data_IF_966023735636
#
_entry.id   IF_966023735636
#
_cell.length_a   1.000
_cell.length_b   1.000
_cell.length_c   1.000
_cell.angle_alpha   90.00
_cell.angle_beta   90.00
_cell.angle_gamma   90.00
#
_symmetry.space_group_name_H-M   'P 1'
#
loop_
_entity.id
_entity.type
_entity.pdbx_description
1 polymer ?
#
# COMPACT_ATOMS: atom_id res chain seq x y z
N UNK A 1 -2.69 0.22 -14.10
CA UNK A 1 -2.46 0.91 -12.79
C UNK A 1 -3.96 1.40 -12.45
N UNK A 2 -4.20 0.73 -11.41
CA UNK A 2 -5.63 0.28 -11.06
C UNK A 2 -5.79 1.15 -9.64
N UNK A 3 -7.01 2.49 -9.77
CA UNK A 3 -7.35 2.85 -8.51
C UNK A 3 -8.99 2.94 -7.95
N UNK A 4 -9.67 2.66 -8.83
CA UNK A 4 -11.09 2.32 -8.53
C UNK A 4 -10.90 0.81 -7.20
N UNK A 5 -11.65 1.60 -6.08
CA UNK A 5 -11.83 0.48 -4.94
C UNK A 5 -12.68 -0.65 -5.07
N UNK A 6 -12.50 -1.77 -4.57
CA UNK A 6 -11.48 -2.59 -3.89
C UNK A 6 -9.94 -1.90 -4.74
N UNK A 7 -9.19 -1.82 -4.79
CA UNK A 7 -8.05 -1.25 -5.91
C UNK A 7 -7.05 -2.58 -6.01
N UNK A 8 -6.65 -3.31 -4.77
CA UNK A 8 -6.03 -4.04 -4.89
C UNK A 8 -6.69 -5.55 -5.97
N UNK A 9 -8.14 -5.53 -5.30
CA UNK A 9 -8.95 -7.09 -5.90
C UNK A 9 -9.19 -6.48 -7.56
N UNK A 10 -10.10 -5.15 -7.52
CA UNK A 10 -9.92 -4.95 -8.59
C UNK A 10 -8.82 -5.15 -9.88
N UNK A 11 -7.34 -4.98 -9.28
CA UNK A 11 -5.98 -5.34 -9.95
C UNK A 11 -5.96 -6.55 -10.14
N UNK A 12 -6.19 -7.43 -9.21
CA UNK A 12 -5.97 -9.01 -9.43
C UNK A 12 -7.19 -9.66 -10.57
N UNK A 13 -8.56 -8.90 -10.47
CA UNK A 13 -9.38 -9.36 -11.24
C UNK A 13 -8.70 -9.42 -13.02
N UNK A 14 -8.74 -7.95 -13.30
CA UNK A 14 -8.24 -7.44 -14.46
C UNK A 14 -7.17 -8.66 -14.64
N UNK A 15 -5.98 -8.40 -14.03
CA UNK A 15 -4.81 -9.52 -14.10
C UNK A 15 -5.01 -10.89 -14.31
N UNK A 16 -5.71 -11.34 -13.66
CA UNK A 16 -6.99 -12.86 -14.26
C UNK A 16 -7.40 -12.98 -15.14
N UNK A 17 -8.18 -11.85 -15.94
CA UNK A 17 -8.68 -11.88 -17.06
C UNK A 17 -7.85 -11.52 -18.34
N UNK A 18 -6.94 -10.82 -18.21
CA UNK A 18 -5.83 -10.64 -18.99
C UNK A 18 -4.62 -11.39 -19.16
N UNK A 19 -4.53 -12.36 -19.35
CA UNK A 19 -3.57 -13.48 -19.17
C UNK A 19 -2.31 -13.48 -20.29
N UNK A 20 -2.34 -12.59 -21.00
CA UNK A 20 -1.53 -12.72 -22.42
C UNK A 20 -0.82 -10.91 -22.20
N UNK A 21 -1.32 -10.11 -20.97
CA UNK A 21 -0.55 -9.03 -20.66
C UNK A 21 0.24 -10.09 -19.11
N UNK A 22 2.00 -9.25 -19.16
CA UNK A 22 2.98 -9.60 -18.41
C UNK A 22 1.82 -9.59 -16.89
N UNK A 23 1.90 -10.19 -15.53
CA UNK A 23 1.44 -9.77 -14.20
C UNK A 23 2.07 -8.49 -14.21
N UNK A 24 3.45 -8.37 -14.64
CA UNK A 24 4.22 -7.42 -13.60
C UNK A 24 3.51 -5.79 -14.12
N UNK A 25 2.93 -5.84 -15.48
CA UNK A 25 1.74 -4.69 -15.50
C UNK A 25 0.81 -4.55 -14.84
N UNK A 26 0.30 -4.76 -14.03
CA UNK A 26 -0.71 -4.53 -13.24
C UNK A 26 -0.53 -4.00 -11.92
N UNK A 27 -0.81 -2.65 -11.33
CA UNK A 27 -0.75 -2.49 -9.96
C UNK A 27 -1.72 -1.62 -9.59
N UNK A 28 -1.76 -1.57 -8.65
CA UNK A 28 -2.41 -0.88 -7.78
C UNK A 28 -2.31 0.00 -7.03
N UNK A 29 -2.97 1.61 -6.81
CA UNK A 29 -2.69 2.85 -6.19
C UNK A 29 -2.51 2.67 -4.43
N UNK A 30 -1.48 2.43 -3.99
CA UNK A 30 -1.32 2.91 -2.23
C UNK A 30 -0.39 3.78 -2.18
N UNK A 31 0.25 4.96 -2.92
CA UNK A 31 0.61 5.91 -3.45
C UNK A 31 0.30 7.24 -2.17
N UNK A 32 -1.35 7.52 -2.31
CA UNK A 32 -2.08 8.07 -2.21
C UNK A 32 -1.80 7.49 -0.32
N UNK A 33 -1.64 6.66 0.40
CA UNK A 33 -1.32 6.24 1.64
C UNK A 33 0.17 7.07 1.71
N UNK A 34 1.09 6.33 1.19
CA UNK A 34 2.37 6.82 1.49
C UNK A 34 2.47 8.01 1.99
N UNK A 35 2.31 9.25 0.37
CA UNK A 35 2.16 10.52 0.63
C UNK A 35 1.38 11.03 1.98
N UNK A 36 0.27 10.46 2.67
CA UNK A 36 0.21 10.41 3.85
C UNK A 36 0.80 10.32 4.58
N UNK A 37 1.30 9.24 4.79
CA UNK A 37 2.64 8.53 5.80
C UNK A 37 3.71 9.16 5.90
N UNK A 38 4.48 9.96 4.74
CA UNK A 38 5.32 10.84 4.76
C UNK A 38 5.04 12.05 5.42
N UNK A 39 4.17 12.81 4.99
CA UNK A 39 3.33 14.31 5.09
C UNK A 39 3.28 14.13 7.17
N UNK A 40 2.76 13.06 7.45
CA UNK A 40 2.23 12.74 8.61
C UNK A 40 3.97 12.55 9.49
N UNK A 41 4.58 11.39 9.05
CA UNK A 41 5.84 11.89 9.83
C UNK A 41 6.83 13.37 9.71
N UNK A 42 6.96 13.91 8.69
CA UNK A 42 7.13 15.48 8.56
C UNK A 42 6.69 16.33 9.29
N UNK A 43 5.23 16.35 9.09
CA UNK A 43 4.27 17.70 10.15
C UNK A 43 4.90 16.79 12.11
N UNK A 44 5.30 15.88 12.12
CA UNK A 44 5.71 15.43 13.96
C UNK A 44 6.72 15.71 14.03
N UNK A 45 7.49 15.56 13.30
CA UNK A 45 9.21 15.69 13.43
C UNK A 45 9.47 17.28 12.83
N UNK A 46 8.14 18.07 12.56
CA UNK A 46 9.10 19.68 12.11
C UNK A 46 9.78 19.64 11.02
N UNK A 47 10.05 19.05 10.34
CA UNK A 47 10.97 18.54 8.70
C UNK A 47 9.65 19.23 7.62
N UNK A 48 10.87 19.41 6.41
CA UNK A 48 10.06 19.21 4.92
C UNK A 48 9.68 18.11 4.29
N UNK A 49 8.46 17.50 4.09
CA UNK A 49 7.87 16.27 3.69
C UNK A 49 8.88 15.41 2.16
N UNK A 50 9.21 16.31 1.89
CA UNK A 50 10.97 15.82 0.86
C UNK A 50 12.20 15.40 1.23
N UNK A 51 11.87 15.30 2.40
CA UNK A 51 13.43 14.84 3.77
C UNK A 51 12.29 13.33 4.25
N UNK A 52 11.22 12.54 4.16
CA UNK A 52 11.07 11.64 4.76
C UNK A 52 11.18 10.53 3.38
N UNK A 53 11.89 9.49 3.65
CA UNK A 53 12.43 8.79 2.71
C UNK A 53 11.71 6.79 3.21
N UNK A 54 12.08 6.19 2.21
CA UNK A 54 12.11 4.94 2.60
C UNK A 54 10.70 4.44 3.34
N UNK A 55 9.72 5.15 2.80
CA UNK A 55 8.20 5.07 3.25
C UNK A 55 7.33 3.82 2.81
N UNK A 56 7.33 3.05 3.64
CA UNK A 56 6.44 1.53 2.31
C UNK A 56 4.70 1.61 3.17
N UNK A 57 3.84 1.65 2.44
CA UNK A 57 2.61 0.88 3.14
C UNK A 57 2.30 -0.17 2.33
N UNK A 58 2.42 -1.18 3.49
CA UNK A 58 2.26 -2.89 3.11
C UNK A 58 0.87 -3.10 2.77
N UNK A 59 0.19 -4.44 2.23
CA UNK A 59 -0.99 -4.92 2.19
C UNK A 59 -2.07 -3.83 1.51
N UNK A 60 -3.16 -3.92 1.53
CA UNK A 60 -4.13 -3.93 1.39
C UNK A 60 -4.47 -2.45 1.25
N UNK A 61 -5.15 -1.77 0.19
CA UNK A 61 -5.82 -0.31 0.28
C UNK A 61 -6.74 -0.10 1.28
N UNK A 62 -7.10 -0.33 2.45
CA UNK A 62 -8.18 -0.59 3.39
C UNK A 62 -7.27 -0.23 4.92
N UNK A 63 -8.59 -0.23 6.01
CA UNK A 63 -8.10 0.09 7.14
C UNK A 63 -7.14 -1.23 7.37
N UNK A 64 -6.71 -2.07 7.56
CA UNK A 64 -5.62 -3.08 7.50
C UNK A 64 -4.37 -2.96 7.02
N UNK A 65 -4.40 -1.45 6.18
CA UNK A 65 -3.05 -1.12 5.28
C UNK A 65 -1.99 -0.49 6.32
N UNK A 66 -0.93 -0.99 6.62
CA UNK A 66 0.55 -0.81 7.29
C UNK A 66 1.48 -0.07 7.19
N UNK A 67 1.25 1.69 7.56
CA UNK A 67 2.35 2.10 6.97
C UNK A 67 3.37 1.96 7.98
N UNK A 68 4.66 1.80 7.51
CA UNK A 68 5.57 1.60 8.05
C UNK A 68 6.64 2.85 8.26
N UNK A 69 6.73 2.84 9.77
CA UNK A 69 7.53 3.68 10.73
C UNK A 69 8.93 2.94 10.75
N UNK A 70 8.84 1.58 10.86
CA UNK A 70 10.23 0.80 11.21
C UNK A 70 11.10 1.07 9.94
N UNK A 71 10.85 1.57 9.19
CA UNK A 71 12.01 1.05 7.75
C UNK A 71 12.18 2.88 7.50
N UNK A 72 11.05 3.95 7.68
CA UNK A 72 11.17 5.26 7.43
C UNK A 72 11.97 5.40 7.90
N UNK A 73 12.73 6.49 6.80
CA UNK A 73 13.78 7.96 7.43
C UNK A 73 13.35 9.38 7.22
N UNK A 74 13.73 10.11 8.37
CA UNK A 74 13.37 11.37 8.59
C UNK A 74 14.93 12.21 7.96
N UNK A 75 15.34 12.60 7.42
CA UNK A 75 16.61 13.26 7.14
C UNK A 75 17.60 12.19 7.15
N UNK A 76 17.34 10.95 6.89
CA UNK A 76 18.37 9.93 6.85
C UNK A 76 18.40 9.15 7.86
N UNK A 77 18.06 9.49 9.37
CA UNK A 77 18.23 9.18 10.36
C UNK A 77 16.75 8.34 11.02
N UNK A 78 16.55 6.98 11.11
CA UNK A 78 15.33 6.26 11.11
C UNK A 78 14.10 7.29 11.93
N UNK A 79 13.21 6.95 11.49
CA UNK A 79 11.61 7.85 12.12
C UNK A 79 11.83 7.52 13.11
N UNK A 80 11.40 6.47 13.79
CA UNK A 80 11.40 5.86 15.45
C UNK A 80 12.56 6.45 16.17
N UNK A 81 13.65 6.91 16.08
CA UNK A 81 14.82 7.37 16.68
C UNK A 81 14.45 8.93 16.88
N UNK A 82 14.02 9.24 15.74
CA UNK A 82 13.81 10.81 15.14
C UNK A 82 12.73 11.20 15.98
N UNK A 83 11.68 10.55 15.96
CA UNK A 83 10.36 11.14 16.45
C UNK A 83 10.41 10.86 17.99
N UNK A 84 10.84 9.43 18.58
CA UNK A 84 11.34 9.68 20.44
C UNK A 84 10.03 9.18 20.93
N UNK A 85 9.14 8.48 20.01
CA UNK A 85 7.49 8.49 20.50
C UNK A 85 7.01 7.47 19.90
N UNK A 86 7.46 6.13 20.17
CA UNK A 86 6.89 4.84 19.93
C UNK A 86 4.90 4.45 19.68
N UNK A 87 4.86 4.95 21.19
CA UNK A 87 3.09 5.10 21.03
C UNK A 87 2.90 6.12 20.45
N UNK A 88 2.96 7.09 19.90
CA UNK A 88 2.32 8.05 18.84
C UNK A 88 2.13 7.25 17.56
N UNK A 89 3.33 6.74 17.32
CA UNK A 89 3.63 5.61 16.10
C UNK A 89 2.94 4.93 15.74
N UNK A 90 2.67 3.73 16.77
CA UNK A 90 1.51 2.68 16.87
C UNK A 90 0.48 3.22 17.23
N UNK A 91 -0.06 4.30 17.96
CA UNK A 91 -1.54 4.47 18.27
C UNK A 91 -1.97 5.66 17.59
N UNK A 92 -1.55 6.23 17.26
CA UNK A 92 -1.64 7.66 16.40
C UNK A 92 -1.95 7.84 14.97
N UNK A 93 -0.24 7.50 14.76
CA UNK A 93 0.41 7.90 13.53
C UNK A 93 -0.18 6.50 12.23
N UNK A 94 -0.64 5.44 12.51
CA UNK A 94 -0.74 4.24 11.94
C UNK A 94 -2.58 4.15 12.07
N UNK A 95 -2.93 4.25 12.63
CA UNK A 95 -4.56 4.49 12.88
C UNK A 95 -4.86 5.53 11.73
N UNK A 96 -4.72 6.49 12.04
CA UNK A 96 -4.88 8.17 11.19
C UNK A 96 -4.51 8.03 9.48
N UNK A 97 -3.33 7.45 9.31
CA UNK A 97 -3.30 7.07 7.79
C UNK A 97 -4.65 5.58 7.22
N UNK A 98 -4.39 4.85 8.20
CA UNK A 98 -5.80 3.58 7.59
C UNK A 98 -6.70 4.12 7.40
N UNK A 99 -7.32 5.41 8.60
CA UNK A 99 -9.18 6.14 8.74
C UNK A 99 -9.05 7.72 7.78
N UNK A 100 -8.11 7.74 7.21
CA UNK A 100 -8.01 9.03 6.90
C UNK A 100 -8.67 9.33 5.34
N UNK A 101 -9.04 8.15 4.60
CA UNK A 101 -10.43 8.05 3.50
C UNK A 101 -11.79 8.89 4.02
N UNK A 102 -12.04 7.96 4.80
CA UNK A 102 -13.31 7.54 5.49
C UNK A 102 -13.70 8.48 6.15
N UNK A 103 -12.64 9.42 6.95
CA UNK A 103 -12.75 10.96 7.90
C UNK A 103 -12.75 12.07 6.66
N UNK A 104 -12.28 11.98 5.66
CA UNK A 104 -12.54 13.19 4.85
C UNK A 104 -13.76 12.98 3.65
N UNK A 105 -14.03 11.44 4.13
CA UNK A 105 -16.16 11.34 2.95
C UNK A 105 -16.56 11.39 3.95
N UNK A 106 -16.41 11.03 5.57
CA UNK A 106 -17.47 11.90 6.26
C UNK A 106 -17.44 13.72 6.18
N UNK A 107 -16.69 14.08 5.79
CA UNK A 107 -16.30 15.42 6.45
C UNK A 107 -16.46 16.30 5.11
N UNK A 108 -16.50 15.92 3.80
CA UNK A 108 -16.74 16.38 2.89
C UNK A 108 -18.28 15.84 1.85
N UNK A 109 -18.52 14.80 2.09
CA UNK A 109 -19.69 14.07 1.63
C UNK A 109 -19.08 13.39 -0.02
N UNK A 110 -17.62 13.60 -0.16
CA UNK A 110 -17.07 12.56 -1.05
C UNK A 110 -15.82 12.13 -0.86
N UNK A 111 -15.04 11.11 -1.93
CA UNK A 111 -13.90 11.02 -1.82
C UNK A 111 -13.12 12.34 -2.34
N UNK A 112 -11.30 12.04 -1.70
CA UNK A 112 -10.33 13.01 -2.03
C UNK A 112 -9.91 12.63 -3.69
N UNK A 113 -10.58 14.18 -4.23
CA UNK A 113 -9.82 13.86 -5.91
C UNK A 113 -8.51 14.57 -5.85
N UNK A 114 -8.11 15.79 -5.31
CA UNK A 114 -6.81 16.44 -6.08
C UNK A 114 -5.96 15.46 -5.24
N UNK A 115 -5.69 15.22 -4.00
CA UNK A 115 -4.21 14.01 -3.71
C UNK A 115 -4.60 12.89 -4.48
N UNK A 116 -5.31 12.21 -5.06
CA UNK A 116 -5.44 10.85 -5.29
C UNK A 116 -5.16 11.33 -6.53
N UNK A 117 -5.02 12.50 -7.72
CA UNK A 117 -4.91 12.80 -8.60
C UNK A 117 -3.06 12.97 -8.86
N UNK A 118 -2.85 13.69 -7.44
CA UNK A 118 -1.24 14.21 -7.55
C UNK A 118 -0.70 12.48 -6.82
N UNK A 119 -0.85 11.77 -6.57
CA UNK A 119 -0.56 10.62 -5.91
C UNK A 119 -0.57 9.40 -7.17
N UNK A 120 -1.42 9.73 -8.13
CA UNK A 120 -1.61 8.90 -9.90
C UNK A 120 -0.27 9.17 -10.26
N UNK A 121 -0.24 10.74 -10.42
CA UNK A 121 0.99 11.32 -10.94
C UNK A 121 2.39 10.59 -10.51
N UNK A 122 2.93 10.67 -9.43
CA UNK A 122 3.68 10.47 -8.45
C UNK A 122 3.88 8.92 -8.84
N UNK A 123 2.88 8.01 -8.70
CA UNK A 123 3.04 6.56 -8.50
C UNK A 123 3.68 6.45 -10.15
N UNK A 124 2.90 6.94 -11.27
CA UNK A 124 3.38 6.73 -12.76
C UNK A 124 4.84 7.29 -12.89
N UNK A 125 5.40 8.51 -12.47
CA UNK A 125 6.35 9.00 -12.29
C UNK A 125 7.39 7.82 -11.70
N UNK A 126 7.21 7.50 -10.89
CA UNK A 126 8.33 6.08 -10.04
C UNK A 126 8.33 4.84 -10.51
N UNK A 127 7.26 4.66 -12.00
CA UNK A 127 7.06 3.64 -12.10
C UNK A 127 7.93 3.78 -13.75
N UNK A 128 8.76 4.93 -13.84
CA UNK A 128 9.69 5.14 -15.37
C UNK A 128 10.81 6.02 -14.82
N UNK A 129 11.11 6.59 -13.75
CA UNK A 129 11.93 7.55 -13.20
C UNK A 129 12.76 6.62 -11.89
N UNK A 130 14.21 6.50 -12.17
CA UNK A 130 15.18 5.37 -11.71
C UNK A 130 15.02 5.97 -10.35
N UNK A 131 14.65 5.35 -8.96
CA UNK A 131 14.24 5.48 -7.44
C UNK A 131 16.19 6.09 -7.05
N UNK A 132 15.81 6.96 -6.47
CA UNK A 132 17.35 7.51 -5.76
C UNK A 132 17.97 6.52 -4.59
N UNK A 133 19.11 6.61 -4.95
CA UNK A 133 19.75 5.55 -4.15
C UNK A 133 19.55 5.56 -2.55
N UNK A 134 19.10 4.29 -2.19
CA UNK A 134 18.91 4.28 -0.54
C UNK A 134 17.07 4.05 -0.37
N UNK A 135 16.41 4.85 -1.48
CA UNK A 135 15.04 4.93 -1.01
C UNK A 135 14.50 4.35 -1.93
N UNK A 136 13.25 3.65 -1.94
CA UNK A 136 12.20 3.06 -2.53
C UNK A 136 10.42 3.32 -2.57
N UNK A 137 9.59 3.14 -2.84
CA UNK A 137 8.09 3.49 -2.46
C UNK A 137 7.47 2.48 -2.85
N UNK A 138 6.35 2.53 -2.42
CA UNK A 138 4.87 1.50 -2.48
C UNK A 138 4.28 1.49 -3.40
N UNK A 139 4.17 0.40 -4.06
CA UNK A 139 3.29 -0.26 -5.32
C UNK A 139 2.45 -1.13 -4.78
N UNK A 140 1.28 -1.63 -4.66
CA UNK A 140 0.42 -3.05 -4.86
C UNK A 140 0.93 -3.59 -6.50
N UNK A 141 1.75 -4.54 -6.13
CA UNK A 141 1.97 -5.42 -7.12
C UNK A 141 1.49 -6.72 -6.94
N UNK A 142 1.88 -7.87 -8.09
CA UNK A 142 1.82 -9.47 -7.72
C UNK A 142 2.40 -10.05 -7.23
N UNK A 143 2.25 -10.78 -6.39
CA UNK A 143 2.73 -11.28 -4.83
C UNK A 143 3.77 -12.59 -5.49
N UNK A 144 3.57 -13.21 -7.28
CA UNK A 144 4.16 -14.45 -7.21
C UNK A 144 5.94 -13.87 -7.16
N UNK A 145 6.33 -14.84 -6.81
CA UNK A 145 7.86 -14.72 -6.28
C UNK A 145 8.34 -13.86 -5.28
N UNK A 146 7.47 -13.08 -4.45
CA UNK A 146 7.62 -12.45 -3.73
C UNK A 146 8.92 -12.42 -2.66
N UNK A 147 9.79 -11.70 -1.68
CA UNK A 147 11.07 -12.31 -1.14
C UNK A 147 10.41 -12.44 0.18
N UNK A 148 9.14 -11.97 0.58
CA UNK A 148 9.01 -11.74 1.89
C UNK A 148 7.85 -12.80 2.49
N UNK A 149 7.66 -13.45 1.74
CA UNK A 149 6.42 -14.47 2.12
C UNK A 149 5.72 -14.30 2.32
N UNK A 150 5.21 -13.65 1.65
CA UNK A 150 3.30 -13.32 1.33
C UNK A 150 2.89 -14.19 0.01
N UNK A 151 1.55 -15.19 0.73
CA UNK A 151 0.95 -15.91 -0.59
C UNK A 151 1.31 -15.49 -1.61
N UNK A 152 1.13 -16.52 -2.68
CA UNK A 152 1.24 -16.06 -3.83
C UNK A 152 0.01 -15.56 -4.52
N UNK A 153 -0.38 -15.02 -5.89
CA UNK A 153 -1.78 -15.00 -6.48
C UNK A 153 -2.74 -13.30 -5.96
N UNK A 154 -1.87 -12.59 -5.14
CA UNK A 154 -2.21 -11.54 -4.91
C UNK A 154 -2.03 -10.10 -5.76
N UNK A 155 -2.79 -9.05 -5.03
CA UNK A 155 -1.89 -7.91 -5.53
C UNK A 155 -1.76 -7.60 -4.08
N UNK A 156 -0.09 -6.79 -3.69
CA UNK A 156 -0.37 -6.48 -2.08
C UNK A 156 0.50 -5.51 -2.70
N UNK A 157 0.55 -4.92 -1.59
CA UNK A 157 2.00 -3.04 -1.49
C UNK A 157 2.33 -3.80 -0.84
N UNK A 158 4.01 -3.27 -1.32
CA UNK A 158 5.19 -3.64 -1.18
C UNK A 158 6.30 -2.88 -1.42
N UNK A 159 7.57 -2.60 -0.94
CA UNK A 159 8.22 -1.85 -1.45
C UNK A 159 8.86 -1.89 -2.59
N UNK A 160 9.18 -0.78 -3.45
CA UNK A 160 9.47 -1.59 -4.71
C UNK A 160 10.60 -0.31 -5.36
N UNK A 161 11.83 -0.52 -5.86
CA UNK A 161 12.36 0.62 -6.89
C UNK A 161 12.04 0.70 -8.28
N UNK A 162 12.59 1.48 -9.12
CA UNK A 162 12.56 1.45 -10.78
C UNK A 162 14.21 1.60 -11.04
N UNK A 163 14.67 0.62 -11.72
CA UNK A 163 16.06 1.04 -12.08
C UNK A 163 16.30 1.58 -13.06
N UNK A 164 17.43 1.98 -13.53
CA UNK A 164 18.15 2.79 -14.62
C UNK A 164 16.94 2.44 -16.17
N UNK A 165 17.30 1.33 -16.23
CA UNK A 165 16.80 0.85 -17.36
C UNK A 165 14.88 1.03 -17.46
N UNK A 166 14.39 1.23 -16.50
CA UNK A 166 12.96 1.47 -17.00
C UNK A 166 11.57 0.37 -16.06
N UNK A 167 12.67 -0.40 -15.50
CA UNK A 167 11.75 -2.16 -14.76
C UNK A 167 11.54 -1.67 -13.40
N UNK A 168 10.96 -1.76 -12.37
CA UNK A 168 10.58 -2.05 -11.01
C UNK A 168 11.31 -2.96 -10.77
N UNK A 169 11.74 -3.82 -9.31
CA UNK A 169 11.78 -4.43 -8.78
C UNK A 169 11.53 -4.76 -7.46
N UNK A 170 11.08 -5.57 -6.38
CA UNK A 170 10.87 -5.87 -5.11
C UNK A 170 12.27 -5.14 -4.28
N UNK A 171 12.62 -4.52 -3.43
CA UNK A 171 13.31 -4.22 -2.30
C UNK A 171 13.93 -5.38 -1.89
N UNK A 172 15.54 -5.70 -1.84
CA UNK A 172 15.90 -6.98 -0.96
C UNK A 172 15.36 -7.22 0.35
N UNK A 173 15.11 -8.14 1.00
CA UNK A 173 14.26 -8.51 1.92
C UNK A 173 15.71 -8.20 3.12
N UNK A 174 16.87 -8.23 3.09
CA UNK A 174 17.77 -7.88 3.40
C UNK A 174 18.15 -6.30 3.78
N UNK A 175 17.38 -5.10 3.07
CA UNK A 175 17.37 -4.12 3.15
C UNK A 175 15.90 -3.40 4.26
N UNK A 176 14.82 -4.47 4.65
CA UNK A 176 13.96 -4.57 5.06
C UNK A 176 14.13 -5.16 6.32
N UNK A 177 13.90 -4.46 7.66
CA UNK A 177 13.49 -4.82 8.61
C UNK A 177 12.15 -5.09 8.86
N UNK A 178 11.90 -6.56 8.91
CA UNK A 178 10.65 -7.11 9.88
C UNK A 178 10.46 -7.61 11.22
N UNK A 179 9.72 -6.71 11.57
CA UNK A 179 9.93 -6.65 13.28
C UNK A 179 8.75 -7.19 13.54
N UNK A 180 8.28 -8.51 14.69
CA UNK A 180 7.17 -8.37 15.29
C UNK A 180 5.98 -8.13 14.99
N UNK A 181 5.63 -6.92 15.62
CA UNK A 181 4.77 -5.62 14.70
C UNK A 181 4.70 -5.71 13.62
N UNK A 182 5.51 -5.55 12.55
CA UNK A 182 5.17 -5.54 11.34
C UNK A 182 4.46 -6.69 10.52
N UNK A 183 5.30 -7.71 10.84
CA UNK A 183 4.74 -9.22 10.90
C UNK A 183 3.62 -9.78 11.04
N UNK A 184 2.88 -9.31 12.06
CA UNK A 184 1.64 -9.48 12.75
C UNK A 184 0.38 -8.80 12.26
N UNK A 185 1.02 -7.19 11.56
CA UNK A 185 0.01 -6.27 10.86
C UNK A 185 0.13 -6.72 9.32
N UNK A 186 1.05 -7.10 8.71
CA UNK A 186 1.27 -7.58 7.33
C UNK A 186 0.55 -9.19 7.37
N UNK A 187 0.66 -9.92 8.15
CA UNK A 187 -0.34 -10.70 8.32
C UNK A 187 -1.75 -11.08 8.01
N UNK A 188 -2.25 -9.91 8.88
CA UNK A 188 -3.86 -9.23 8.80
C UNK A 188 -4.50 -8.75 7.73
N UNK A 189 -3.23 -8.04 7.04
CA UNK A 189 -3.82 -7.29 5.52
C UNK A 189 -3.60 -8.11 4.67
N UNK A 190 -3.02 -9.48 4.40
CA UNK A 190 -3.02 -10.61 3.97
C UNK A 190 -4.08 -11.38 4.02
N UNK A 191 -4.49 -11.77 5.24
CA UNK A 191 -5.61 -12.58 5.70
C UNK A 191 -6.88 -11.75 4.61
N UNK A 192 -7.10 -10.53 5.44
CA UNK A 192 -7.93 -9.77 4.33
C UNK A 192 -8.30 -9.86 2.95
N UNK A 193 -6.69 -10.02 2.23
CA UNK A 193 -7.07 -10.28 0.43
C UNK A 193 -6.91 -11.30 -0.03
N UNK A 194 -6.49 -12.26 1.06
CA UNK A 194 -7.15 -14.04 0.96
C UNK A 194 -8.45 -13.98 0.73
N UNK A 195 -9.33 -13.79 1.75
CA UNK A 195 -10.64 -13.15 2.08
C UNK A 195 -11.38 -12.95 0.84
N UNK A 196 -10.64 -11.55 0.50
CA UNK A 196 -11.64 -11.07 -1.02
C UNK A 196 -11.28 -11.84 -2.50
N UNK A 197 -9.72 -12.61 -2.25
CA UNK A 197 -9.79 -13.13 -3.69
C UNK A 197 -10.74 -14.40 -3.17
N UNK A 198 -11.13 -15.14 -2.15
CA UNK A 198 -11.75 -16.02 -2.28
C UNK A 198 -13.32 -15.81 -2.43
N UNK A 199 -14.01 -14.58 -2.23
CA UNK A 199 -15.31 -13.83 -2.77
C UNK A 199 -15.21 -13.32 -4.12
N UNK A 200 -14.38 -13.39 -5.17
CA UNK A 200 -14.12 -12.73 -6.04
C UNK A 200 -13.52 -13.57 -7.50
N UNK A 201 -13.29 -15.20 -7.09
CA UNK A 201 -12.45 -15.96 -8.07
C UNK A 201 -13.54 -16.15 -9.13
N UNK A 202 -14.85 -16.63 -8.57
CA UNK A 202 -15.83 -16.89 -9.58
C UNK A 202 -16.05 -15.77 -11.33
N UNK A 203 -15.60 -14.34 -11.01
CA UNK A 203 -14.91 -13.35 -11.79
C UNK A 203 -14.07 -13.70 -12.81
N UNK A 204 -13.30 -14.83 -12.93
CA UNK A 204 -12.19 -14.76 -13.67
C UNK A 204 -12.48 -17.04 -13.73
N UNK A 205 -13.15 -17.49 -13.29
CA UNK A 205 -13.51 -18.81 -14.23
C UNK A 205 -12.97 -19.63 -12.64
N UNK A 206 -12.53 -19.66 -11.68
CA UNK A 206 -11.86 -20.39 -10.76
C UNK A 206 -13.15 -20.60 -9.71
N UNK A 207 -13.12 -21.69 -9.48
CA UNK A 207 -14.61 -22.56 -8.66
C UNK A 207 -14.30 -21.75 -7.07
N UNK A 208 -15.52 -21.01 -7.17
CA UNK A 208 -15.09 -20.08 -5.68
C UNK A 208 -15.47 -20.69 -4.32
N UNK A 209 -14.73 -19.92 -3.32
CA UNK A 209 -14.73 -20.23 -1.75
C UNK A 209 -16.20 -19.61 -1.64
N UNK A 210 -16.32 -19.88 -0.48
CA UNK A 210 -17.46 -19.14 0.25
C UNK A 210 -16.80 -17.93 0.96
N UNK A 211 -17.71 -16.67 0.37
CA UNK A 211 -17.28 -15.44 1.05
C UNK A 211 -17.83 -15.58 2.18
N UNK A 212 -16.58 -15.85 2.91
CA UNK A 212 -16.96 -15.08 4.83
C UNK A 212 -17.03 -13.82 5.14
N UNK A 213 -18.01 -13.17 5.23
CA UNK A 213 -18.39 -11.97 5.95
C UNK A 213 -17.05 -11.29 5.41
N UNK A 214 -17.14 -10.11 4.69
CA UNK A 214 -16.84 -8.74 4.15
C UNK A 214 -17.49 -8.16 5.19
N UNK A 215 -17.24 -7.37 6.26
CA UNK A 215 -17.36 -6.78 7.29
C UNK A 215 -17.72 -5.27 6.29
N UNK A 216 -19.34 -5.13 6.61
CA UNK A 216 -19.56 -4.29 5.52
C UNK A 216 -19.17 -2.69 5.75
N UNK A 217 -18.37 -2.00 6.80
CA UNK A 217 -17.74 -1.30 7.25
C UNK A 217 -16.84 -0.94 5.99
N UNK A 218 -16.59 -1.85 5.00
CA UNK A 218 -15.63 -1.24 4.05
C UNK A 218 -16.55 -0.96 2.95
N UNK A 219 -17.28 -1.27 2.64
CA UNK A 219 -18.56 0.01 1.67
C UNK A 219 -18.68 1.41 2.30
N UNK A 220 -18.44 2.06 1.32
CA UNK A 220 -18.87 3.65 2.29
C UNK A 220 -20.36 4.13 1.23
N UNK A 221 -21.18 4.02 2.50
CA UNK A 221 -22.58 4.47 2.24
C UNK A 221 -23.15 5.88 1.46
N UNK A 222 -23.27 5.39 -0.08
CA UNK A 222 -23.42 5.99 -0.57
C UNK A 222 -23.34 5.88 -2.32
N UNK A 223 -23.42 5.07 -2.89
CA UNK A 223 -23.07 4.34 -4.12
C UNK A 223 -24.24 3.40 -4.50
N UNK A 224 -25.88 3.85 -4.83
CA UNK A 224 -26.51 3.35 -5.40
C UNK A 224 -26.72 4.21 -6.58
#
# INVERSE_FOLDING_TARGET
MVVGNPCNTNALIAMKNAPSIPKKNFTALTRLDENRAKYQLALRGGVFYTTVTNTTIWGNHSTTQVPDFVNAKIKGVDAQSFIGDQQWLEEEFTPRIQTRGGALIKKWGRSSAASTAVSIVDHMRSMVEPTPEGDWYSMAVCTDGNPYGIEEGLIFSMPCRTNADGGYELVPPEEIEINDYLRAKIKASEEELLNERSCVQHLYGETGGSCSNVKEDTMLPGEN
#
